data_IF_298444575313
#
_entry.id   IF_298444575313
#
_cell.length_a   1.000
_cell.length_b   1.000
_cell.length_c   1.000
_cell.angle_alpha   90.00
_cell.angle_beta   90.00
_cell.angle_gamma   90.00
#
_symmetry.space_group_name_H-M   'P 1'
#
loop_
_entity.id
_entity.type
_entity.pdbx_description
1 polymer ?
#
# COMPACT_ATOMS: atom_id res chain seq x y z
N UNK A 1 9.26 -24.49 -2.99
CA UNK A 1 9.86 -25.05 -4.34
C UNK A 1 11.71 -25.49 -3.94
N UNK A 2 11.64 -26.63 -4.38
CA UNK A 2 13.01 -27.64 -4.42
C UNK A 2 14.06 -26.81 -5.25
N UNK A 3 14.76 -26.12 -4.81
CA UNK A 3 15.74 -25.67 -5.73
C UNK A 3 16.84 -26.38 -6.11
N UNK A 4 17.75 -26.50 -7.54
CA UNK A 4 18.65 -27.25 -7.68
C UNK A 4 19.69 -26.87 -6.75
N UNK A 5 20.92 -27.51 -6.81
CA UNK A 5 21.93 -27.62 -6.05
C UNK A 5 22.60 -26.32 -6.48
N UNK A 6 22.75 -25.97 -8.14
CA UNK A 6 23.46 -25.15 -8.92
C UNK A 6 22.80 -23.93 -8.28
N UNK A 7 21.64 -23.87 -8.25
CA UNK A 7 20.55 -22.51 -8.02
C UNK A 7 20.88 -22.16 -6.42
N UNK A 8 21.24 -23.30 -5.80
CA UNK A 8 21.12 -23.03 -4.07
C UNK A 8 22.27 -22.06 -3.67
N UNK A 9 23.59 -22.84 -4.36
CA UNK A 9 24.70 -21.92 -4.33
C UNK A 9 25.17 -20.63 -4.98
N UNK A 10 24.31 -20.51 -6.08
CA UNK A 10 24.07 -18.96 -6.59
C UNK A 10 23.71 -18.48 -5.82
N UNK A 11 22.60 -18.22 -4.88
CA UNK A 11 21.62 -17.30 -3.84
C UNK A 11 22.40 -17.66 -3.12
N UNK A 12 23.31 -18.42 -2.65
CA UNK A 12 24.08 -18.36 -1.09
C UNK A 12 25.07 -17.35 -1.65
N UNK A 13 26.22 -17.11 -2.85
CA UNK A 13 27.02 -16.67 -2.87
C UNK A 13 26.13 -15.22 -3.15
N UNK A 14 25.09 -14.62 -3.77
CA UNK A 14 24.83 -13.92 -3.63
C UNK A 14 23.96 -12.93 -2.18
N UNK A 15 23.38 -13.73 -1.21
CA UNK A 15 23.05 -13.22 -0.12
C UNK A 15 24.57 -13.30 0.98
N UNK A 16 25.73 -14.09 0.53
CA UNK A 16 27.08 -13.60 1.35
C UNK A 16 27.43 -12.35 0.90
N UNK A 17 27.39 -11.71 -0.43
CA UNK A 17 27.96 -10.26 -0.78
C UNK A 17 26.76 -9.46 -0.40
N UNK A 18 25.28 -9.75 -0.42
CA UNK A 18 24.71 -8.88 -0.25
C UNK A 18 24.92 -8.02 1.68
N UNK A 19 24.58 -9.37 2.08
CA UNK A 19 25.08 -8.85 3.19
C UNK A 19 26.65 -8.63 3.74
N UNK A 20 27.41 -8.41 3.28
CA UNK A 20 28.95 -7.58 3.34
C UNK A 20 28.70 -6.27 3.15
N UNK A 21 28.34 -6.23 1.58
CA UNK A 21 27.78 -4.70 1.56
C UNK A 21 26.63 -3.95 2.60
N UNK A 22 25.82 -4.53 3.18
CA UNK A 22 24.70 -4.29 4.14
C UNK A 22 25.76 -3.82 5.24
N UNK A 23 26.54 -4.86 5.73
CA UNK A 23 27.44 -4.56 7.19
C UNK A 23 28.49 -3.14 6.70
N UNK A 24 29.04 -3.09 5.78
CA UNK A 24 29.48 -2.21 5.31
C UNK A 24 28.75 -0.40 5.35
N UNK A 25 27.51 -0.51 5.05
CA UNK A 25 26.56 0.53 4.95
C UNK A 25 26.18 0.55 6.37
N UNK A 26 25.90 -0.11 7.12
CA UNK A 26 25.94 -0.22 8.10
C UNK A 26 26.67 1.01 9.27
N UNK A 27 27.98 0.56 9.00
CA UNK A 27 29.24 0.92 9.43
C UNK A 27 29.56 2.78 9.06
N UNK A 28 29.06 2.93 7.84
CA UNK A 28 29.10 3.95 7.23
C UNK A 28 27.71 5.11 7.97
N UNK A 29 26.55 4.94 7.68
CA UNK A 29 25.37 5.00 8.61
C UNK A 29 25.92 5.10 9.75
N UNK A 30 26.21 4.48 10.81
CA UNK A 30 26.37 4.58 12.20
C UNK A 30 26.80 6.14 12.33
N UNK A 31 28.13 6.02 11.25
CA UNK A 31 28.75 7.51 12.21
C UNK A 31 27.94 8.85 11.98
N UNK A 32 26.84 9.23 11.72
CA UNK A 32 26.09 10.13 11.79
C UNK A 32 25.89 11.22 10.49
N UNK A 33 26.37 11.00 9.51
CA UNK A 33 26.89 12.17 8.24
C UNK A 33 25.74 12.02 7.60
N UNK A 34 24.68 11.01 7.59
CA UNK A 34 23.95 10.90 6.28
C UNK A 34 22.35 11.42 7.15
N UNK A 35 21.16 11.34 6.62
CA UNK A 35 19.74 11.69 7.09
C UNK A 35 19.51 10.69 7.54
N UNK A 36 19.89 9.47 7.69
CA UNK A 36 19.49 8.84 9.24
C UNK A 36 20.57 7.72 9.65
N UNK A 37 20.73 7.24 10.62
CA UNK A 37 22.28 6.65 11.24
C UNK A 37 21.79 5.29 10.89
N UNK A 38 20.61 4.73 10.67
CA UNK A 38 20.59 3.24 10.41
C UNK A 38 20.25 3.31 8.35
N UNK A 39 20.56 2.02 7.81
CA UNK A 39 20.19 1.47 6.89
C UNK A 39 18.43 1.86 6.52
N UNK A 40 18.41 2.30 5.24
CA UNK A 40 16.90 2.89 4.98
C UNK A 40 16.21 2.01 3.74
N UNK A 41 16.89 1.32 3.12
CA UNK A 41 16.34 0.03 2.19
C UNK A 41 16.24 -1.43 2.60
N UNK A 42 15.21 -1.96 3.37
CA UNK A 42 15.62 -3.40 3.78
C UNK A 42 15.57 -4.19 2.88
N UNK A 43 15.78 -5.55 3.13
CA UNK A 43 15.86 -6.55 2.38
C UNK A 43 14.70 -7.49 3.02
N UNK A 44 14.06 -7.89 1.37
CA UNK A 44 13.17 -8.63 1.52
C UNK A 44 13.17 -9.82 0.48
N UNK A 45 12.60 -10.70 1.19
CA UNK A 45 12.65 -12.39 0.39
C UNK A 45 12.05 -12.67 -0.65
N UNK A 46 10.82 -12.28 -0.25
CA UNK A 46 9.59 -12.47 -1.30
C UNK A 46 8.16 -11.32 -1.45
N UNK A 47 7.21 -11.16 -2.36
CA UNK A 47 6.28 -10.41 -2.02
C UNK A 47 5.93 -9.75 -0.84
N UNK A 48 5.60 -10.84 -0.26
CA UNK A 48 4.66 -10.46 1.34
C UNK A 48 5.73 -9.78 2.13
N UNK A 49 6.81 -9.95 1.94
CA UNK A 49 7.59 -9.19 3.18
C UNK A 49 8.05 -7.71 2.35
N UNK A 50 7.98 -7.38 1.03
CA UNK A 50 7.74 -6.32 0.27
C UNK A 50 6.92 -5.71 0.86
N UNK A 51 5.54 -6.23 0.88
CA UNK A 51 4.59 -5.37 1.39
C UNK A 51 4.55 -5.27 3.12
N UNK A 52 5.10 -6.02 3.96
CA UNK A 52 5.26 -5.40 5.29
C UNK A 52 6.42 -4.72 5.44
N UNK A 53 7.73 -5.04 4.75
CA UNK A 53 8.55 -3.93 4.90
C UNK A 53 8.34 -2.25 4.80
N UNK A 54 7.66 -2.33 3.18
CA UNK A 54 6.93 -0.90 2.88
C UNK A 54 5.96 -0.29 3.74
N UNK A 55 5.25 -1.19 4.49
CA UNK A 55 3.94 -0.58 5.25
C UNK A 55 4.71 -0.25 6.51
N UNK A 56 5.22 -1.53 7.12
CA UNK A 56 5.53 -1.76 8.63
C UNK A 56 4.32 -2.21 9.20
N UNK A 57 3.28 -2.73 8.91
CA UNK A 57 2.23 -3.51 9.03
C UNK A 57 2.83 -5.10 9.63
N UNK A 58 2.92 -5.08 10.91
CA UNK A 58 3.67 -6.45 11.43
C UNK A 58 2.61 -7.42 11.36
N UNK A 59 3.01 -9.10 10.68
CA UNK A 59 2.31 -9.41 10.41
C UNK A 59 1.45 -10.01 9.63
N UNK A 60 1.57 -8.73 8.60
CA UNK A 60 0.51 -8.70 7.40
C UNK A 60 0.84 -9.79 5.88
N UNK A 61 3.00 -9.90 6.07
CA UNK A 61 3.19 -11.35 5.15
C UNK A 61 2.63 -12.32 5.31
N UNK A 62 2.78 -13.03 6.97
CA UNK A 62 2.24 -14.12 6.82
C UNK A 62 0.60 -14.56 6.64
N UNK A 63 -0.35 -12.99 6.79
CA UNK A 63 -1.54 -13.22 6.07
C UNK A 63 -1.64 -13.16 4.64
N UNK A 64 -0.91 -12.03 3.83
CA UNK A 64 -0.96 -12.70 2.49
C UNK A 64 -0.70 -14.02 2.11
N UNK A 65 0.54 -14.48 2.50
CA UNK A 65 0.78 -16.16 2.11
C UNK A 65 -0.10 -16.99 2.53
N UNK A 66 -1.05 -16.76 3.22
CA UNK A 66 -2.16 -17.64 3.60
C UNK A 66 -3.38 -17.18 2.61
N UNK A 67 -3.49 -15.62 2.14
CA UNK A 67 -4.37 -15.68 1.32
C UNK A 67 -4.26 -16.32 -0.06
N UNK A 68 -3.00 -15.45 -0.36
CA UNK A 68 -2.97 -16.35 -1.67
C UNK A 68 -2.82 -18.10 -1.70
N UNK A 69 -2.65 -18.55 -1.40
CA UNK A 69 -2.81 -19.94 -1.30
C UNK A 69 -4.30 -20.48 -1.22
N UNK A 70 -5.11 -19.82 -1.40
CA UNK A 70 -6.68 -19.86 -1.30
C UNK A 70 -7.38 -19.44 -2.24
N UNK A 71 -7.10 -17.79 -2.83
CA UNK A 71 -7.50 -17.11 -3.53
C UNK A 71 -6.31 -16.43 -4.65
N UNK A 72 -7.00 -15.39 -5.48
CA UNK A 72 -6.22 -14.79 -6.61
C UNK A 72 -5.64 -13.67 -6.05
N UNK A 73 -4.88 -13.03 -6.85
CA UNK A 73 -3.67 -11.49 -5.91
C UNK A 73 -4.84 -10.69 -5.83
N UNK A 74 -5.89 -10.29 -6.46
CA UNK A 74 -6.98 -9.26 -6.52
C UNK A 74 -7.85 -10.10 -5.36
N UNK A 75 -8.46 -11.03 -5.25
CA UNK A 75 -9.77 -11.38 -4.17
C UNK A 75 -8.56 -11.26 -3.35
N UNK A 76 -7.14 -11.60 -3.08
CA UNK A 76 -6.01 -11.20 -1.87
C UNK A 76 -6.23 -10.12 -1.34
N UNK A 77 -6.17 -8.98 -2.30
CA UNK A 77 -6.12 -7.29 -2.10
C UNK A 77 -6.96 -6.81 -1.48
N UNK A 78 -8.75 -7.60 -1.45
CA UNK A 78 -9.62 -6.96 -1.13
C UNK A 78 -10.01 -7.71 -0.01
N UNK A 79 -9.74 -9.18 0.36
CA UNK A 79 -10.02 -9.85 1.28
C UNK A 79 -9.03 -9.23 2.71
N UNK A 80 -7.41 -9.04 2.54
CA UNK A 80 -7.19 -8.40 3.41
C UNK A 80 -7.87 -6.87 4.28
N UNK A 81 -8.65 -6.26 3.75
CA UNK A 81 -9.86 -5.57 4.01
C UNK A 81 -10.26 -5.74 5.42
N UNK A 82 -11.02 -7.04 5.81
CA UNK A 82 -11.56 -8.01 6.35
C UNK A 82 -10.33 -7.89 7.89
N UNK A 83 -9.50 -8.19 7.22
CA UNK A 83 -8.66 -8.13 8.51
C UNK A 83 -7.99 -7.27 9.13
N UNK A 84 -8.13 -5.63 8.64
CA UNK A 84 -8.05 -4.43 8.98
C UNK A 84 -9.07 -4.19 9.77
N UNK A 85 -10.55 -4.16 9.22
CA UNK A 85 -11.56 -4.15 9.50
C UNK A 85 -11.47 -4.96 11.45
N UNK A 86 -11.31 -5.93 11.17
CA UNK A 86 -11.23 -6.79 12.71
C UNK A 86 -9.95 -6.72 13.18
N UNK A 87 -8.99 -5.22 13.05
CA UNK A 87 -8.03 -4.75 13.72
C UNK A 87 -7.02 -5.69 13.73
N UNK A 88 -6.39 -6.33 12.87
CA UNK A 88 -5.33 -7.47 13.37
C UNK A 88 -4.21 -7.29 13.28
N UNK A 89 -4.11 -5.78 13.25
CA UNK A 89 -2.26 -5.32 12.71
C UNK A 89 -2.33 -4.27 13.26
N UNK A 90 -3.41 -3.83 14.80
CA UNK A 90 -3.00 -2.81 15.26
C UNK A 90 -3.65 -1.72 15.50
N UNK A 91 -4.79 -1.49 13.86
CA UNK A 91 -5.51 -0.35 14.11
C UNK A 91 -6.46 0.26 14.70
N UNK A 92 -6.53 1.51 15.37
CA UNK A 92 -7.12 2.01 16.58
C UNK A 92 -8.17 2.81 15.80
N UNK A 93 -8.59 3.32 15.33
CA UNK A 93 -9.38 4.34 14.93
C UNK A 93 -9.44 3.73 13.14
N UNK A 94 -11.21 3.96 12.50
CA UNK A 94 -11.79 3.37 11.44
C UNK A 94 -10.78 4.47 10.26
N UNK A 95 -10.38 5.76 10.08
CA UNK A 95 -9.56 6.38 9.49
C UNK A 95 -8.28 5.50 9.05
N UNK A 96 -7.46 4.72 10.07
CA UNK A 96 -6.42 4.03 10.24
C UNK A 96 -6.95 3.18 9.61
N UNK A 97 -7.50 1.70 10.07
CA UNK A 97 -8.23 0.94 9.40
C UNK A 97 -8.69 1.26 7.53
N UNK A 98 -8.69 2.17 7.01
CA UNK A 98 -9.61 2.97 5.66
C UNK A 98 -8.12 2.77 5.14
N UNK A 99 -7.37 3.33 5.46
CA UNK A 99 -5.46 3.71 5.43
C UNK A 99 -5.27 2.65 5.06
N UNK A 100 -4.67 2.01 6.08
CA UNK A 100 -3.95 0.52 5.85
C UNK A 100 -4.69 -0.20 5.07
N UNK A 101 -5.65 -0.35 4.87
CA UNK A 101 -6.51 -1.52 4.01
C UNK A 101 -6.31 -1.14 2.43
N UNK A 102 -6.64 0.16 1.94
CA UNK A 102 -6.20 0.59 0.64
C UNK A 102 -4.41 0.79 0.42
N UNK A 103 -3.98 0.78 1.52
CA UNK A 103 -2.16 0.80 1.10
C UNK A 103 -1.89 -0.36 0.87
N UNK A 104 -2.61 -1.43 1.86
CA UNK A 104 -2.24 -3.04 1.81
C UNK A 104 -2.76 -3.70 0.32
N UNK A 105 -3.69 -3.25 0.26
CA UNK A 105 -4.16 -3.93 -0.94
C UNK A 105 -3.47 -3.16 -2.53
N UNK A 106 -3.07 -2.05 -2.36
CA UNK A 106 -2.23 -1.34 -3.21
C UNK A 106 -0.83 -1.86 -3.58
N UNK A 107 0.04 -1.96 -2.90
CA UNK A 107 0.77 -2.52 -1.93
C UNK A 107 0.98 -4.09 -3.11
N UNK A 108 -0.22 -4.75 -2.42
CA UNK A 108 -0.06 -6.51 -2.71
C UNK A 108 -0.18 -6.08 -4.19
N UNK A 109 -1.40 -5.24 -5.11
CA UNK A 109 -1.48 -5.41 -6.64
C UNK A 109 -0.06 -4.96 -7.08
N UNK A 110 0.06 -4.37 -6.74
CA UNK A 110 1.91 -3.81 -7.74
C UNK A 110 3.09 -4.33 -7.08
N UNK A 111 2.86 -5.63 -6.42
CA UNK A 111 3.83 -6.42 -5.71
C UNK A 111 4.65 -5.86 -4.92
N UNK A 112 4.74 -4.67 -4.39
CA UNK A 112 5.76 -3.90 -3.29
C UNK A 112 6.70 -3.24 -4.37
N UNK A 113 6.08 -3.02 -5.34
CA UNK A 113 7.57 -2.29 -6.34
C UNK A 113 7.69 -0.99 -6.73
N UNK A 114 6.85 -0.67 -6.67
CA UNK A 114 6.10 1.01 -7.12
C UNK A 114 5.83 1.86 -5.71
N UNK A 115 5.77 2.90 -5.86
CA UNK A 115 5.80 4.04 -4.94
C UNK A 115 4.59 4.62 -4.26
N UNK A 116 3.25 3.89 -5.11
CA UNK A 116 1.69 4.41 -5.09
C UNK A 116 1.79 4.13 -3.51
N UNK A 117 1.75 3.01 -3.21
CA UNK A 117 1.23 2.57 -1.87
C UNK A 117 1.44 3.97 -0.72
N UNK A 118 2.78 4.32 -0.27
CA UNK A 118 3.46 5.05 0.18
C UNK A 118 3.64 6.62 -0.29
N UNK A 119 3.92 6.80 -1.34
CA UNK A 119 3.81 8.31 -2.18
C UNK A 119 2.23 8.90 -2.57
N UNK A 120 1.72 7.72 -3.27
CA UNK A 120 0.14 8.35 -4.03
C UNK A 120 -0.66 8.58 -2.91
N UNK A 121 -0.85 8.13 -2.46
CA UNK A 121 -1.97 8.55 -1.00
C UNK A 121 -1.40 9.41 -0.19
N UNK A 122 -1.51 10.70 -0.61
CA UNK A 122 -1.52 11.77 0.73
C UNK A 122 -1.69 11.63 2.01
N UNK A 123 -3.32 10.92 2.43
CA UNK A 123 -4.12 11.29 3.07
C UNK A 123 -5.12 10.14 3.08
N UNK A 124 -5.64 9.38 4.23
CA UNK A 124 -7.12 9.20 4.13
C UNK A 124 -8.02 9.85 5.16
N UNK A 125 -9.37 10.39 4.94
CA UNK A 125 -9.79 10.64 6.34
C UNK A 125 -11.45 10.87 6.14
N UNK A 126 -12.32 11.19 6.98
CA UNK A 126 -13.76 11.45 6.64
C UNK A 126 -14.06 12.62 6.72
N UNK A 127 -15.16 12.92 6.00
CA UNK A 127 -15.95 13.99 5.55
C UNK A 127 -17.08 13.59 6.16
N UNK A 128 -18.00 15.06 5.89
CA UNK A 128 -19.45 15.31 6.00
C UNK A 128 -20.34 15.86 4.71
N UNK A 129 -20.98 14.48 4.87
CA UNK A 129 -22.33 15.20 3.44
C UNK A 129 -23.04 15.62 3.96
N UNK A 130 -24.20 16.96 3.39
CA UNK A 130 -25.02 17.98 3.86
C UNK A 130 -26.03 17.70 4.49
N UNK A 131 -26.40 16.49 4.04
CA UNK A 131 -27.37 15.72 5.15
C UNK A 131 -26.76 14.81 6.74
N UNK A 132 -25.22 15.26 6.52
CA UNK A 132 -24.52 14.85 8.24
C UNK A 132 -24.07 13.42 8.25
N UNK A 133 -24.16 13.02 6.94
CA UNK A 133 -23.83 11.46 7.14
C UNK A 133 -22.27 11.56 6.79
N UNK A 134 -21.46 10.54 7.43
CA UNK A 134 -20.33 10.63 6.76
C UNK A 134 -19.75 9.69 5.64
N UNK A 135 -19.23 10.11 5.18
CA UNK A 135 -17.96 9.44 3.85
C UNK A 135 -16.61 9.30 3.76
N UNK A 136 -15.86 8.53 2.99
CA UNK A 136 -14.52 8.78 2.88
C UNK A 136 -14.06 9.95 1.69
N UNK A 137 -13.28 9.99 2.80
CA UNK A 137 -12.44 10.78 1.66
C UNK A 137 -11.20 10.30 1.48
N UNK A 138 -10.09 10.13 0.06
CA UNK A 138 -8.55 9.48 -0.59
C UNK A 138 -8.26 10.68 -1.25
N UNK A 139 -6.95 10.70 -0.57
CA UNK A 139 -6.19 12.56 -1.13
C UNK A 139 -4.91 11.72 -1.90
N UNK A 140 -5.08 11.47 -3.28
CA UNK A 140 -4.32 11.22 -4.14
C UNK A 140 -3.15 11.93 -4.24
N UNK A 141 -2.33 12.09 -4.48
CA UNK A 141 -0.81 12.30 -4.91
C UNK A 141 -0.43 12.27 -6.42
N UNK A 142 0.36 12.97 -6.93
CA UNK A 142 1.34 13.06 -8.21
C UNK A 142 1.94 11.09 -8.53
N UNK A 143 2.85 10.78 -7.96
CA UNK A 143 3.16 9.16 -7.63
C UNK A 143 2.25 8.02 -7.75
N UNK A 144 1.04 8.79 -7.47
CA UNK A 144 -0.51 7.58 -7.82
C UNK A 144 -0.10 7.00 -9.19
N UNK A 145 0.47 7.74 -9.89
CA UNK A 145 0.68 7.29 -11.37
C UNK A 145 1.32 6.20 -11.95
N UNK A 146 2.58 5.87 -10.87
CA UNK A 146 3.49 4.79 -10.78
C UNK A 146 2.60 3.81 -10.51
N UNK A 147 1.31 3.77 -10.26
CA UNK A 147 0.69 2.23 -9.74
C UNK A 147 0.46 1.72 -11.16
N UNK A 148 0.03 2.50 -12.16
CA UNK A 148 -1.08 2.09 -12.88
C UNK A 148 -2.40 2.41 -13.43
N UNK A 149 -3.68 2.13 -13.99
CA UNK A 149 -4.55 2.14 -14.16
C UNK A 149 -5.26 0.72 -13.58
N UNK A 150 -5.34 -0.02 -13.34
CA UNK A 150 -5.70 -1.23 -12.48
C UNK A 150 -5.44 -1.19 -10.74
N UNK A 151 -3.93 -0.76 -10.23
CA UNK A 151 -4.01 -0.65 -9.14
C UNK A 151 -4.73 0.51 -8.50
N UNK A 152 -5.01 1.85 -9.22
CA UNK A 152 -5.99 2.95 -9.38
C UNK A 152 -7.09 2.67 -9.34
N UNK A 153 -7.57 1.92 -10.28
CA UNK A 153 -9.33 1.49 -9.77
C UNK A 153 -9.17 0.53 -8.53
N UNK A 154 -8.52 -0.55 -8.51
CA UNK A 154 -8.65 -1.00 -6.88
C UNK A 154 -8.61 -0.86 -6.00
N UNK A 155 -8.00 0.21 -5.74
CA UNK A 155 -7.61 1.02 -4.58
C UNK A 155 -9.30 2.24 -4.19
N UNK A 156 -9.64 2.42 -5.10
CA UNK A 156 -11.31 2.27 -4.84
C UNK A 156 -12.85 1.57 -5.18
N UNK A 157 -12.12 0.60 -5.11
CA UNK A 157 -12.85 -0.68 -4.89
C UNK A 157 -12.44 -0.65 -3.47
N UNK A 158 -11.48 -1.51 -2.99
CA UNK A 158 -10.94 -1.71 -2.00
C UNK A 158 -11.54 -0.55 -0.78
N UNK A 159 -11.21 0.46 -1.00
CA UNK A 159 -12.29 1.92 -0.10
C UNK A 159 -13.14 1.98 -0.16
N UNK A 160 -14.03 1.83 -1.05
CA UNK A 160 -15.29 1.42 -1.35
C UNK A 160 -15.76 0.24 -0.30
N UNK A 161 -15.15 -0.78 -0.39
CA UNK A 161 -15.75 -2.46 0.63
C UNK A 161 -15.61 -2.39 2.27
N UNK A 162 -14.28 -1.84 2.31
CA UNK A 162 -13.69 -1.56 3.62
C UNK A 162 -14.49 -0.31 4.34
N UNK A 163 -15.19 0.66 3.85
CA UNK A 163 -15.65 1.84 4.15
C UNK A 163 -17.32 1.13 4.77
N UNK A 164 -17.97 0.59 4.04
CA UNK A 164 -19.20 -0.33 3.88
C UNK A 164 -19.21 -1.31 4.92
N UNK A 165 -18.11 -1.95 5.09
CA UNK A 165 -17.58 -2.74 6.52
C UNK A 165 -17.94 -1.75 7.40
N UNK A 166 -17.45 -0.88 7.64
CA UNK A 166 -17.26 -0.11 8.79
C UNK A 166 -18.40 1.01 8.96
N UNK A 167 -19.93 0.92 7.95
CA UNK A 167 -20.95 1.60 8.49
C UNK A 167 -20.96 2.93 7.91
N UNK A 168 -19.95 3.13 7.31
CA UNK A 168 -19.58 4.63 6.50
C UNK A 168 -19.90 4.86 5.41
N UNK A 169 -20.90 5.98 5.47
CA UNK A 169 -22.41 6.58 3.60
C UNK A 169 -21.28 6.70 2.98
N UNK A 170 -21.80 6.34 1.73
CA UNK A 170 -21.38 6.98 0.46
C UNK A 170 -21.02 9.00 0.43
N UNK A 171 -20.27 8.92 -0.10
CA UNK A 171 -20.30 10.32 -0.68
C UNK A 171 -21.44 10.69 -1.21
N UNK A 172 -21.93 11.77 -1.45
CA UNK A 172 -23.27 12.35 -2.03
C UNK A 172 -22.56 13.80 -2.27
N UNK A 173 -21.96 13.82 -3.76
CA UNK A 173 -21.40 14.84 -4.45
C UNK A 173 -22.89 16.11 -4.89
N UNK A 174 -22.32 17.77 -4.80
CA UNK A 174 -23.03 18.71 -4.63
C UNK A 174 -23.02 18.84 -6.33
N UNK A 175 -23.71 19.14 -7.13
CA UNK A 175 -23.63 19.62 -8.67
C UNK A 175 -22.58 20.36 -8.57
N UNK A 176 -22.07 21.83 -7.85
CA UNK A 176 -20.48 22.25 -7.86
C UNK A 176 -19.20 21.39 -7.96
N UNK A 177 -19.53 20.32 -7.10
CA UNK A 177 -17.98 19.59 -7.03
C UNK A 177 -18.45 18.92 -8.53
N UNK A 178 -19.31 18.25 -8.68
CA UNK A 178 -19.41 17.38 -10.36
C UNK A 178 -19.19 18.35 -11.26
N UNK A 179 -19.64 19.59 -11.69
CA UNK A 179 -18.74 20.47 -12.24
C UNK A 179 -17.69 21.08 -12.24
N UNK A 180 -16.97 20.90 -11.22
CA UNK A 180 -15.30 21.04 -11.03
C UNK A 180 -14.83 20.02 -11.24
N UNK A 181 -15.57 19.22 -11.18
CA UNK A 181 -14.73 17.43 -11.51
C UNK A 181 -14.46 17.54 -13.17
N UNK A 182 -15.82 17.67 -13.76
CA UNK A 182 -15.45 17.79 -15.25
C UNK A 182 -14.62 18.58 -15.90
N UNK A 183 -14.56 20.10 -15.14
CA UNK A 183 -13.57 20.99 -15.65
C UNK A 183 -11.74 20.59 -15.55
N UNK A 184 -11.86 20.20 -14.21
CA UNK A 184 -10.29 19.59 -13.74
C UNK A 184 -10.07 18.66 -14.74
N UNK A 185 -10.78 17.78 -15.06
CA UNK A 185 -10.44 16.43 -16.47
C UNK A 185 -10.08 16.95 -17.64
N UNK A 186 -10.85 18.44 -18.01
CA UNK A 186 -10.66 19.19 -19.04
C UNK A 186 -9.61 20.33 -19.22
N UNK A 187 -9.30 20.39 -18.07
CA UNK A 187 -7.76 20.88 -18.04
C UNK A 187 -6.81 20.48 -18.16
N UNK A 188 -7.24 19.41 -17.40
CA UNK A 188 -5.64 18.72 -16.98
C UNK A 188 -5.36 17.52 -18.23
N UNK A 189 -5.83 17.69 -19.38
CA UNK A 189 -6.01 16.77 -20.52
C UNK A 189 -5.61 17.44 -21.46
N UNK A 190 -5.71 19.29 -21.32
CA UNK A 190 -5.53 20.11 -22.33
C UNK A 190 -3.89 21.04 -21.95
N UNK A 191 -3.51 20.38 -21.05
CA UNK A 191 -2.05 20.80 -20.06
C UNK A 191 -1.16 19.75 -20.63
N UNK A 192 -1.48 18.93 -21.11
CA UNK A 192 -1.07 17.53 -21.42
C UNK A 192 -0.56 17.54 -23.04
#
# INVERSE_FOLDING_TARGET
>A
MEVSPAAARYFEELMAGLESAMELAATARARGLDPRTGIEIPVASDLADRVEALLGYTGIAARIRRLEQEMSREEAALRIGDDFVARKFGETTSEEILDHAIRAAMALLTEGVVAAPTEGIAKVSLGKNDDGTDYLKVYYAGPIRSAGGTAQALSVLVADYVRQALGIGRYIPRSEEIERYIEEIRQYNNIM
#
